data_IF_739598760749
#
_entry.id   IF_739598760749
#
_cell.length_a   1.000
_cell.length_b   1.000
_cell.length_c   1.000
_cell.angle_alpha   90.00
_cell.angle_beta   90.00
_cell.angle_gamma   90.00
#
_symmetry.space_group_name_H-M   'P 1'
#
loop_
_entity.id
_entity.type
_entity.pdbx_description
1 polymer ?
#
# COMPACT_ATOMS: atom_id res chain seq x y z
N UNK A 1 -45.69 4.10 40.99
CA UNK A 1 -45.68 3.78 39.82
C UNK A 1 -45.18 3.94 38.54
N UNK A 2 -45.58 5.23 37.89
CA UNK A 2 -45.04 6.09 37.25
C UNK A 2 -43.84 6.47 36.80
N UNK A 3 -42.97 6.59 38.09
CA UNK A 3 -42.02 6.53 38.09
C UNK A 3 -40.82 5.74 37.62
N UNK A 4 -41.42 4.72 37.78
CA UNK A 4 -40.88 2.92 37.55
C UNK A 4 -40.62 2.52 36.06
N UNK A 5 -42.15 3.73 35.80
CA UNK A 5 -41.80 3.10 34.07
C UNK A 5 -41.00 4.09 33.34
N UNK A 6 -41.29 5.09 33.46
CA UNK A 6 -39.94 6.21 33.22
C UNK A 6 -38.34 5.52 33.02
N UNK A 7 -37.93 5.27 34.25
CA UNK A 7 -36.85 4.94 34.67
C UNK A 7 -36.67 3.33 33.51
N UNK A 8 -37.15 2.43 33.46
CA UNK A 8 -37.53 1.79 32.94
C UNK A 8 -36.98 1.88 31.06
N UNK A 9 -37.97 3.04 30.63
CA UNK A 9 -37.87 3.61 29.27
C UNK A 9 -36.32 4.35 29.18
N UNK A 10 -36.09 4.69 30.23
CA UNK A 10 -34.63 5.46 29.94
C UNK A 10 -33.65 4.60 30.09
N UNK A 11 -33.43 3.58 30.92
CA UNK A 11 -32.63 2.23 30.75
C UNK A 11 -32.64 1.59 29.41
N UNK A 12 -33.72 1.63 29.03
CA UNK A 12 -34.04 0.41 27.74
C UNK A 12 -33.50 1.45 26.15
N UNK A 13 -33.50 2.79 26.30
CA UNK A 13 -33.13 4.11 25.29
C UNK A 13 -31.58 4.07 25.39
N UNK A 14 -31.02 4.16 26.30
CA UNK A 14 -29.92 4.02 26.79
C UNK A 14 -28.96 2.79 26.18
N UNK A 15 -29.32 1.40 26.23
CA UNK A 15 -29.29 0.03 25.75
C UNK A 15 -29.16 0.17 24.38
N UNK A 16 -30.33 0.52 23.75
CA UNK A 16 -30.46 1.35 22.41
C UNK A 16 -29.33 1.98 21.57
N UNK A 17 -29.08 3.14 22.33
CA UNK A 17 -27.82 3.83 21.92
C UNK A 17 -26.36 2.96 22.01
N UNK A 18 -26.39 2.57 23.03
CA UNK A 18 -24.88 1.47 22.74
C UNK A 18 -24.86 0.35 21.37
N UNK A 19 -25.97 -0.30 21.37
CA UNK A 19 -26.26 -1.08 20.08
C UNK A 19 -25.84 -0.50 18.89
N UNK A 20 -25.99 0.77 18.58
CA UNK A 20 -25.54 1.68 17.24
C UNK A 20 -24.54 1.81 16.85
N UNK A 21 -23.40 1.42 18.32
CA UNK A 21 -21.56 1.65 17.96
C UNK A 21 -21.57 0.74 16.71
N UNK A 22 -21.98 0.50 16.05
CA UNK A 22 -21.34 -0.62 14.78
C UNK A 22 -19.62 -0.58 14.31
N UNK A 23 -19.33 -1.42 14.57
CA UNK A 23 -17.93 -1.54 14.02
C UNK A 23 -18.23 -1.17 12.61
N UNK A 24 -17.88 0.23 12.25
CA UNK A 24 -17.54 0.90 10.59
C UNK A 24 -16.11 -0.09 10.52
N UNK A 25 -16.12 -1.11 10.11
CA UNK A 25 -14.55 -2.06 9.58
C UNK A 25 -14.34 -1.30 8.74
N UNK A 26 -13.61 -0.05 8.26
CA UNK A 26 -13.33 0.55 7.02
C UNK A 26 -12.69 -0.81 6.45
N UNK A 27 -13.10 -0.85 5.17
CA UNK A 27 -12.26 -1.73 3.88
C UNK A 27 -11.32 -1.41 3.36
N UNK A 28 -10.15 -1.77 4.21
CA UNK A 28 -8.67 -1.67 4.01
C UNK A 28 -8.35 -0.19 4.03
N UNK A 29 -6.53 -0.31 3.80
CA UNK A 29 -6.29 0.87 4.39
C UNK A 29 -6.20 2.14 3.68
N UNK A 30 -6.70 3.58 4.64
CA UNK A 30 -6.62 4.88 3.97
C UNK A 30 -5.27 5.74 4.46
N UNK A 31 -5.35 6.50 4.23
CA UNK A 31 -3.82 7.66 4.15
C UNK A 31 -3.98 8.31 5.39
N UNK A 32 -2.68 7.94 5.90
CA UNK A 32 -2.58 7.96 7.58
C UNK A 32 -2.41 6.48 8.94
N UNK A 33 -2.71 5.53 7.54
CA UNK A 33 -2.82 4.43 8.43
C UNK A 33 -0.94 3.60 8.17
N UNK A 34 -0.62 2.78 9.17
CA UNK A 34 0.23 2.60 9.03
C UNK A 34 0.84 0.86 8.39
N UNK A 35 1.46 0.87 7.54
CA UNK A 35 1.52 -0.43 7.18
C UNK A 35 1.31 -2.05 8.03
N UNK A 36 0.70 -2.58 7.50
CA UNK A 36 0.64 -3.84 8.24
C UNK A 36 1.81 -4.67 8.16
N UNK A 37 2.11 -5.70 9.42
CA UNK A 37 3.32 -6.51 9.75
C UNK A 37 3.23 -7.65 8.62
N UNK A 38 3.09 -7.86 7.16
CA UNK A 38 2.78 -8.69 6.29
C UNK A 38 3.77 -9.06 5.57
N UNK A 39 4.12 -10.62 5.51
CA UNK A 39 5.19 -11.20 4.49
C UNK A 39 5.43 -11.69 3.15
N UNK A 40 5.82 -11.22 2.34
CA UNK A 40 5.73 -12.25 1.11
C UNK A 40 6.87 -12.24 0.78
N UNK A 41 6.89 -13.12 -0.44
CA UNK A 41 8.10 -13.75 -1.14
C UNK A 41 8.41 -13.05 -2.35
N UNK A 42 9.52 -12.71 -3.10
CA UNK A 42 9.93 -12.72 -4.19
C UNK A 42 9.81 -13.44 -5.16
N UNK A 43 10.08 -12.67 -6.37
CA UNK A 43 10.03 -13.84 -7.54
C UNK A 43 11.67 -15.32 -7.34
N UNK A 44 12.16 -14.51 -6.51
CA UNK A 44 13.65 -15.38 -6.44
C UNK A 44 13.44 -16.26 -4.74
N UNK A 45 12.14 -15.81 -4.36
CA UNK A 45 12.12 -16.70 -2.54
C UNK A 45 12.11 -16.12 -1.64
N UNK A 46 13.05 -15.25 -1.68
CA UNK A 46 13.44 -14.42 -0.58
C UNK A 46 12.13 -13.95 0.27
N UNK A 47 12.06 -13.71 1.06
CA UNK A 47 11.09 -13.21 2.26
C UNK A 47 11.40 -12.05 2.83
N UNK A 48 10.22 -10.93 2.00
CA UNK A 48 10.67 -10.02 2.62
C UNK A 48 9.47 -9.16 3.49
N UNK A 49 9.23 -8.49 4.60
CA UNK A 49 8.46 -8.01 5.80
C UNK A 49 7.98 -6.56 5.25
N UNK A 50 7.22 -6.10 5.09
CA UNK A 50 6.51 -4.70 4.41
C UNK A 50 6.92 -3.85 5.35
N UNK A 51 6.39 -4.19 7.06
CA UNK A 51 6.69 -2.78 7.81
C UNK A 51 8.30 -3.09 8.17
N UNK A 52 8.85 -3.77 8.29
CA UNK A 52 10.27 -4.15 8.78
C UNK A 52 11.11 -3.73 7.57
N UNK A 53 11.31 -4.19 6.68
CA UNK A 53 12.07 -3.55 5.25
C UNK A 53 11.74 -2.70 4.96
N UNK A 54 10.89 -1.75 4.74
CA UNK A 54 10.35 -0.60 4.15
C UNK A 54 11.03 0.26 5.24
N UNK A 55 11.23 0.37 6.27
CA UNK A 55 10.97 1.13 7.73
C UNK A 55 12.64 1.83 6.79
N UNK A 56 12.29 3.41 7.78
CA UNK A 56 13.50 4.11 7.40
C UNK A 56 13.08 4.71 5.64
N UNK A 57 12.56 4.63 4.66
CA UNK A 57 12.62 4.41 3.49
C UNK A 57 10.81 5.09 3.01
N UNK A 58 11.10 5.95 1.84
CA UNK A 58 9.62 6.13 1.54
C UNK A 58 9.59 5.09 0.43
N UNK A 59 8.54 4.16 0.50
CA UNK A 59 7.93 3.31 0.02
C UNK A 59 7.07 3.57 -1.38
N UNK A 60 7.32 2.89 -2.68
CA UNK A 60 6.11 3.02 -3.67
C UNK A 60 5.66 1.89 -3.74
N UNK A 61 4.71 1.35 -2.70
CA UNK A 61 4.05 -0.01 -3.59
C UNK A 61 3.35 0.14 -4.61
N UNK A 62 3.20 -0.49 -5.70
CA UNK A 62 2.50 -0.50 -6.42
C UNK A 62 2.00 -2.19 -6.80
N UNK A 63 0.44 -2.62 -6.44
CA UNK A 63 -0.32 -3.70 -7.01
C UNK A 63 -0.70 -3.75 -8.35
N UNK A 64 0.07 -4.81 -9.24
CA UNK A 64 -0.18 -5.01 -10.34
C UNK A 64 -0.94 -6.42 -10.72
N UNK A 65 -0.94 -7.00 -11.88
CA UNK A 65 -1.37 -8.17 -12.18
C UNK A 65 -0.43 -8.42 -14.00
N UNK A 66 -0.08 -9.68 -14.03
CA UNK A 66 1.16 -10.34 -14.95
C UNK A 66 -0.24 -10.47 -16.23
N UNK A 67 -1.43 -10.93 -15.72
CA UNK A 67 -2.76 -11.13 -16.71
C UNK A 67 -3.92 -9.97 -16.46
N UNK A 68 -3.46 -9.09 -15.90
CA UNK A 68 -3.91 -7.61 -15.77
C UNK A 68 -4.01 -6.41 -17.41
N UNK A 69 -4.69 -6.86 -18.12
CA UNK A 69 -4.87 -5.73 -19.43
C UNK A 69 -4.52 -4.11 -19.21
N UNK A 70 -5.22 -4.42 -18.14
CA UNK A 70 -5.35 -2.76 -17.85
C UNK A 70 -4.37 -2.14 -17.09
N UNK A 71 -3.10 -2.74 -16.83
CA UNK A 71 -1.84 -2.65 -16.01
C UNK A 71 -0.70 -2.27 -17.26
N UNK A 72 -0.21 -0.97 -17.39
CA UNK A 72 0.92 -0.68 -17.83
C UNK A 72 2.52 -1.57 -17.15
N UNK A 73 2.87 -3.05 -17.68
CA UNK A 73 3.86 -3.44 -17.01
C UNK A 73 4.82 -2.75 -17.26
N UNK A 74 5.22 -1.58 -18.14
CA UNK A 74 6.09 -0.60 -19.05
C UNK A 74 6.34 0.67 -17.52
N UNK A 75 5.61 0.63 -16.53
CA UNK A 75 5.75 1.85 -15.45
C UNK A 75 6.74 0.70 -14.66
N UNK A 76 6.78 -1.01 -14.23
CA UNK A 76 7.29 -1.23 -13.83
C UNK A 76 8.74 -1.08 -13.87
N UNK A 77 8.99 -1.55 -15.62
CA UNK A 77 10.37 -0.84 -15.63
C UNK A 77 10.81 0.41 -15.58
N UNK A 78 10.08 1.10 -16.36
CA UNK A 78 10.21 2.30 -15.75
C UNK A 78 10.77 2.91 -13.82
N UNK A 79 10.24 2.30 -13.34
CA UNK A 79 11.43 2.40 -11.71
C UNK A 79 12.09 1.85 -11.63
N UNK A 80 13.02 1.27 -12.64
CA UNK A 80 14.03 1.00 -12.09
C UNK A 80 14.99 1.89 -12.09
N UNK A 81 14.88 3.14 -13.15
CA UNK A 81 15.51 4.06 -13.17
C UNK A 81 15.54 5.08 -12.11
N UNK A 82 14.72 5.24 -11.81
CA UNK A 82 14.00 5.87 -10.97
C UNK A 82 14.73 5.40 -9.39
N UNK A 83 14.54 4.33 -8.80
CA UNK A 83 15.21 3.42 -7.86
C UNK A 83 16.64 3.57 -7.91
N UNK A 84 17.70 3.68 -9.31
CA UNK A 84 18.63 3.97 -9.05
C UNK A 84 19.17 5.64 -8.60
N UNK A 85 18.98 5.98 -9.09
CA UNK A 85 18.18 7.41 -9.19
C UNK A 85 18.24 8.42 -7.48
N UNK A 86 17.51 7.48 -6.61
CA UNK A 86 16.69 7.94 -5.43
C UNK A 86 17.20 6.89 -4.50
N UNK A 87 17.74 5.37 -4.67
CA UNK A 87 17.79 4.72 -3.45
C UNK A 87 18.81 5.12 -2.56
N UNK A 88 19.71 5.92 -2.75
CA UNK A 88 20.66 6.49 -1.79
C UNK A 88 20.04 7.29 -0.64
N UNK A 89 18.72 8.08 -1.33
CA UNK A 89 18.34 9.15 -0.75
C UNK A 89 16.59 8.28 0.19
N UNK A 90 16.97 7.03 0.59
CA UNK A 90 15.78 6.63 0.72
C UNK A 90 14.87 6.10 -0.05
N UNK A 91 15.00 5.70 -1.04
CA UNK A 91 13.66 5.45 -2.00
C UNK A 91 13.73 4.04 -2.01
N UNK A 92 12.32 3.07 -2.52
CA UNK A 92 12.19 2.13 -2.38
C UNK A 92 11.22 1.71 -3.46
N UNK A 93 11.23 1.21 -4.63
CA UNK A 93 9.64 0.52 -4.61
C UNK A 93 9.68 -0.45 -4.65
N UNK A 94 8.41 -1.29 -4.54
CA UNK A 94 8.32 -2.54 -4.30
C UNK A 94 6.80 -2.97 -5.45
N UNK A 95 7.04 -4.10 -6.30
CA UNK A 95 6.23 -4.32 -6.96
C UNK A 95 5.10 -5.31 -6.42
N UNK A 96 3.85 -5.78 -6.68
CA UNK A 96 3.58 -6.80 -5.43
C UNK A 96 2.35 -7.23 -7.16
N UNK A 97 2.70 -8.50 -7.18
CA UNK A 97 1.77 -9.19 -8.36
C UNK A 97 0.95 -9.87 -7.14
N UNK A 98 -0.63 -10.14 -8.17
CA UNK A 98 -1.73 -10.43 -7.52
C UNK A 98 -2.21 -11.66 -8.11
N UNK A 99 -1.74 -11.43 -9.53
CA UNK A 99 -1.72 -12.57 -10.22
C UNK A 99 -1.04 -14.16 -9.91
N UNK A 100 -2.15 -15.19 -9.70
CA UNK A 100 -1.13 -16.64 -10.08
C UNK A 100 -0.42 -17.32 -11.13
N UNK A 101 0.89 -17.22 -10.69
CA UNK A 101 1.91 -17.25 -11.82
C UNK A 101 2.76 -18.76 -11.68
N UNK A 102 3.24 -19.71 -12.71
CA UNK A 102 4.16 -20.17 -12.70
C UNK A 102 5.64 -19.50 -12.50
N UNK A 103 7.07 -19.96 -11.74
CA UNK A 103 8.14 -18.86 -11.70
C UNK A 103 8.57 -19.38 -13.07
N UNK A 104 7.89 -20.38 -13.82
CA UNK A 104 9.01 -20.57 -15.30
C UNK A 104 8.07 -19.51 -16.52
N UNK A 105 7.20 -18.97 -16.27
CA UNK A 105 6.52 -17.56 -17.23
C UNK A 105 7.63 -17.11 -17.57
N UNK A 106 7.29 -17.05 -18.91
CA UNK A 106 8.51 -16.93 -19.66
C UNK A 106 8.32 -15.20 -19.85
N UNK A 107 6.97 -14.27 -19.01
CA UNK A 107 6.75 -12.89 -19.55
C UNK A 107 7.53 -12.45 -18.35
N UNK A 108 8.00 -13.16 -17.58
CA UNK A 108 8.73 -12.87 -15.66
C UNK A 108 9.79 -12.04 -16.14
N UNK A 109 10.72 -12.71 -17.17
CA UNK A 109 11.99 -12.56 -17.58
C UNK A 109 12.13 -10.81 -17.76
N UNK A 110 11.13 -10.38 -18.21
CA UNK A 110 11.18 -8.87 -19.06
C UNK A 110 11.76 -7.90 -17.60
N UNK A 111 11.15 -8.54 -16.34
CA UNK A 111 11.71 -8.05 -15.29
C UNK A 111 12.82 -8.54 -14.80
N UNK A 112 13.28 -9.65 -14.78
CA UNK A 112 14.71 -10.26 -14.51
C UNK A 112 15.59 -8.96 -13.92
N UNK A 113 16.00 -7.73 -14.60
CA UNK A 113 16.81 -6.91 -14.76
C UNK A 113 16.65 -5.64 -13.81
N UNK A 114 15.06 -6.23 -12.72
CA UNK A 114 14.95 -4.97 -12.24
C UNK A 114 15.59 -5.45 -10.45
N UNK A 115 16.20 -3.95 -9.66
CA UNK A 115 17.03 -4.59 -8.64
C UNK A 115 15.86 -4.13 -7.37
N UNK A 116 14.71 -3.63 -7.39
CA UNK A 116 13.70 -3.55 -6.50
C UNK A 116 13.11 -4.73 -6.17
N UNK A 117 12.31 -5.31 -4.93
CA UNK A 117 11.53 -5.98 -4.72
C UNK A 117 10.39 -6.58 -5.81
N UNK A 118 10.35 -7.44 -5.94
CA UNK A 118 9.46 -8.38 -6.91
C UNK A 118 8.36 -9.25 -6.29
N UNK A 119 7.03 -8.55 -5.17
CA UNK A 119 6.86 -9.95 -4.49
C UNK A 119 5.31 -10.44 -5.24
N UNK A 120 5.15 -11.37 -4.74
CA UNK A 120 4.00 -12.22 -4.94
C UNK A 120 3.22 -12.52 -3.99
N UNK A 121 1.59 -12.10 -4.31
CA UNK A 121 0.62 -11.75 -3.36
C UNK A 121 -0.59 -13.34 -4.08
N UNK A 122 -0.30 -14.23 -4.21
CA UNK A 122 -0.68 -15.31 -5.27
C UNK A 122 -2.09 -15.63 -4.58
N UNK A 123 -2.54 -15.30 -3.21
CA UNK A 123 -4.23 -15.05 -3.02
C UNK A 123 -4.93 -14.01 -2.57
N UNK A 124 -4.15 -12.60 -3.47
CA UNK A 124 -4.87 -11.19 -3.37
C UNK A 124 -4.96 -10.81 -1.80
N UNK A 125 -4.14 -11.97 -0.69
CA UNK A 125 -4.66 -11.38 0.60
C UNK A 125 -4.43 -10.33 1.45
N UNK A 126 -2.91 -10.13 0.58
CA UNK A 126 -2.53 -8.67 0.68
C UNK A 126 -3.30 -7.38 0.71
N UNK A 127 -3.22 -7.48 -0.85
CA UNK A 127 -3.99 -6.45 -1.84
C UNK A 127 -5.69 -6.38 -0.73
N UNK A 128 -6.39 -7.23 -1.00
CA UNK A 128 -7.43 -7.44 0.23
C UNK A 128 -7.04 -6.27 1.62
N UNK A 129 -6.23 -6.64 2.35
CA UNK A 129 -5.66 -5.97 3.18
C UNK A 129 -5.29 -4.49 3.35
N UNK A 130 -5.01 -4.57 2.05
CA UNK A 130 -4.98 -2.94 1.97
C UNK A 130 -6.18 -2.59 1.12
N UNK A 131 -6.72 -3.15 0.73
CA UNK A 131 -8.09 -2.48 -0.21
C UNK A 131 -7.82 -1.81 -1.39
N UNK A 132 -7.20 -2.69 -1.63
CA UNK A 132 -6.80 -2.73 -3.65
C UNK A 132 -8.39 -3.44 -3.93
N UNK A 133 -9.09 -2.65 -4.61
CA UNK A 133 -10.68 -2.48 -5.49
C UNK A 133 -10.07 -3.26 -6.56
N UNK A 134 -8.97 -2.47 -7.50
CA UNK A 134 -8.86 -2.71 -8.68
C UNK A 134 -7.39 -2.25 -9.21
N UNK A 135 -6.78 -3.05 -10.28
CA UNK A 135 -5.28 -2.69 -10.75
C UNK A 135 -5.28 -1.94 -12.01
N UNK A 136 -4.03 -1.20 -11.48
CA UNK A 136 -3.15 -0.95 -10.58
C UNK A 136 -3.62 -0.04 -9.93
N UNK A 137 -3.06 -0.72 -8.43
CA UNK A 137 -3.49 0.54 -7.42
C UNK A 137 -1.70 0.67 -6.46
N UNK A 138 -1.36 1.94 -6.19
CA UNK A 138 -0.16 2.66 -6.02
C UNK A 138 -0.37 2.84 -4.10
N UNK A 139 0.27 2.77 -3.41
CA UNK A 139 0.38 3.00 -2.27
C UNK A 139 1.92 4.16 -1.84
N UNK A 140 1.81 5.48 -1.55
CA UNK A 140 3.14 5.74 -1.43
C UNK A 140 3.30 5.89 0.65
N UNK A 141 4.38 5.37 0.88
CA UNK A 141 4.27 5.38 2.17
C UNK A 141 5.53 5.74 2.87
N UNK A 142 5.84 6.89 3.61
CA UNK A 142 6.82 7.36 4.60
C UNK A 142 8.08 6.82 5.08
N UNK A 143 8.79 6.74 5.98
CA UNK A 143 9.73 6.42 6.53
C UNK A 143 8.97 6.06 7.69
N UNK A 144 8.42 6.48 8.65
CA UNK A 144 7.45 5.90 9.68
C UNK A 144 6.67 5.03 9.49
N UNK A 145 6.75 4.68 7.67
CA UNK A 145 5.57 3.45 7.65
C UNK A 145 4.07 3.57 7.57
N UNK A 146 4.11 4.80 7.49
CA UNK A 146 2.45 5.72 7.26
C UNK A 146 2.06 5.90 5.90
N UNK A 147 1.18 5.71 5.29
CA UNK A 147 0.99 5.77 4.58
C UNK A 147 0.41 7.03 3.92
N UNK A 148 0.97 8.12 2.73
CA UNK A 148 0.85 9.15 2.60
C UNK A 148 -0.13 9.65 1.08
N UNK A 149 -0.39 8.77 0.64
CA UNK A 149 -0.71 8.73 -0.80
C UNK A 149 -1.14 7.25 -1.56
N UNK A 150 -2.67 7.61 -2.04
CA UNK A 150 -2.97 6.34 -3.12
C UNK A 150 -3.74 6.73 -3.94
N UNK A 151 -3.04 6.37 -5.01
CA UNK A 151 -3.28 6.06 -6.42
C UNK A 151 -4.14 4.85 -6.83
N UNK A 152 -5.31 5.05 -7.78
CA UNK A 152 -6.01 4.15 -8.20
C UNK A 152 -5.94 4.06 -9.74
N UNK A 153 -6.08 3.27 -10.39
CA UNK A 153 -5.46 2.88 -12.00
C UNK A 153 -3.95 3.79 -12.06
N UNK A 154 -3.71 3.48 -13.74
CA UNK A 154 -2.07 4.03 -14.17
C UNK A 154 -2.44 5.51 -13.64
N UNK A 155 -1.51 6.13 -13.76
CA UNK A 155 -0.45 7.13 -13.75
C UNK A 155 0.60 7.14 -14.50
N UNK A 156 1.43 8.26 -14.90
CA UNK A 156 1.97 8.53 -15.87
C UNK A 156 3.54 8.37 -14.81
N UNK A 157 4.87 7.81 -15.56
CA UNK A 157 6.50 7.84 -14.49
C UNK A 157 6.55 8.92 -13.99
N UNK A 158 6.40 10.58 -14.46
CA UNK A 158 6.36 11.90 -13.88
C UNK A 158 5.79 12.44 -12.73
N UNK A 159 4.33 11.89 -13.18
CA UNK A 159 3.55 12.20 -11.61
C UNK A 159 3.74 10.70 -11.17
N UNK A 160 4.34 9.83 -11.01
CA UNK A 160 4.58 9.19 -9.79
C UNK A 160 6.23 9.58 -9.28
N UNK A 161 7.32 10.07 -10.18
CA UNK A 161 8.27 10.70 -9.52
C UNK A 161 8.15 11.69 -9.07
N UNK A 162 7.18 12.86 -9.44
CA UNK A 162 6.61 13.96 -8.43
C UNK A 162 5.96 13.64 -6.88
N UNK A 163 5.10 12.87 -6.99
CA UNK A 163 4.26 12.21 -5.75
C UNK A 163 5.51 11.62 -4.73
N UNK A 164 6.22 10.68 -5.07
CA UNK A 164 6.73 10.12 -3.99
C UNK A 164 8.26 11.01 -3.72
N UNK A 165 8.59 12.01 -4.91
CA UNK A 165 9.54 13.00 -4.19
C UNK A 165 9.43 13.76 -3.55
N UNK A 166 8.05 14.20 -2.88
CA UNK A 166 7.16 15.33 -2.31
C UNK A 166 7.33 14.54 -1.01
N UNK A 167 6.90 13.51 -1.02
CA UNK A 167 6.85 12.73 0.40
C UNK A 167 9.06 12.82 1.07
N UNK A 168 9.62 12.14 0.20
CA UNK A 168 10.81 12.17 0.15
C UNK A 168 11.91 13.22 0.22
N UNK A 169 11.12 14.31 0.93
CA UNK A 169 12.03 15.84 0.99
C UNK A 169 11.22 16.85 1.90
N UNK A 170 9.95 16.01 2.02
CA UNK A 170 9.22 16.97 3.16
C UNK A 170 10.25 17.20 4.25
N UNK A 171 10.58 16.08 4.82
CA UNK A 171 11.62 16.43 6.35
C UNK A 171 12.51 17.77 5.73
N UNK A 172 13.19 17.77 4.30
CA UNK A 172 14.28 18.44 4.01
C UNK A 172 14.05 20.31 3.79
N UNK A 173 12.59 20.52 3.31
CA UNK A 173 11.83 21.71 3.83
C UNK A 173 11.73 22.52 5.18
N UNK A 174 11.50 21.41 5.89
CA UNK A 174 10.94 21.96 7.75
C UNK A 174 12.84 22.40 7.68
N UNK A 175 13.24 21.64 7.69
CA UNK A 175 14.89 21.79 8.59
C UNK A 175 15.80 23.02 8.07
N UNK A 176 15.88 23.13 6.52
CA UNK A 176 15.78 24.83 5.93
C UNK A 176 15.18 25.72 6.11
N UNK A 177 14.48 26.68 7.19
CA UNK A 177 13.33 27.45 7.70
C UNK A 177 13.28 28.75 6.40
N UNK A 178 11.95 28.55 5.61
CA UNK A 178 11.17 29.34 5.41
C UNK A 178 9.81 28.95 5.68
#
# INVERSE_FOLDING_TARGET
MKAIKYMKLLLLSLLVATALGGCNKRAGLQIGDTVPDVTLTDFQGKSVTLSKDLKGKVAFVHFWGLDCDCCDKGILLSLEPLYQKYKDKGFVPVGINESQFVKTDERLKQFAHLTYPMLVDEYGLVAQHFGVIGLPTTFIIDEEGIIQDKITGEAGIDEYEKRFTTILYKGVFYENGY
#
